data_IF_705860657415
#
_entry.id   IF_705860657415
#
_cell.length_a   1.000
_cell.length_b   1.000
_cell.length_c   1.000
_cell.angle_alpha   90.00
_cell.angle_beta   90.00
_cell.angle_gamma   90.00
#
_symmetry.space_group_name_H-M   'P 1'
#
loop_
_entity.id
_entity.type
_entity.pdbx_description
1 polymer ?
#
# COMPACT_ATOMS: atom_id res chain seq x y z
N UNK A 1 4.68 26.42 -30.15
CA UNK A 1 3.51 25.26 -30.26
C UNK A 1 4.16 24.16 -30.73
N UNK A 2 4.21 23.32 -29.97
CA UNK A 2 4.81 21.84 -30.27
C UNK A 2 3.57 21.12 -31.12
N UNK A 3 3.35 21.14 -31.95
CA UNK A 3 2.81 20.42 -33.15
C UNK A 3 3.46 19.36 -33.34
N UNK A 4 3.32 18.23 -32.96
CA UNK A 4 4.07 16.87 -33.85
C UNK A 4 2.93 16.20 -35.09
N UNK A 5 4.14 17.21 -36.22
CA UNK A 5 3.23 16.67 -37.30
C UNK A 5 2.54 17.16 -37.75
N UNK A 6 1.72 18.57 -37.49
CA UNK A 6 0.93 19.36 -37.65
C UNK A 6 -0.39 18.94 -37.00
N UNK A 7 -0.47 17.83 -36.32
CA UNK A 7 -1.59 17.47 -35.17
C UNK A 7 -1.86 18.43 -33.91
N UNK A 8 -2.88 19.37 -33.86
CA UNK A 8 -3.22 19.94 -32.24
C UNK A 8 -3.15 18.79 -31.13
N UNK A 9 -2.25 19.39 -30.22
CA UNK A 9 -2.62 18.58 -28.55
C UNK A 9 -3.52 19.47 -27.99
N UNK A 10 -4.78 19.05 -27.88
CA UNK A 10 -5.52 19.53 -27.03
C UNK A 10 -5.92 19.31 -25.68
N UNK A 11 -5.14 18.32 -25.55
CA UNK A 11 -4.88 17.79 -24.06
C UNK A 11 -3.79 18.83 -22.90
N UNK A 12 -2.83 19.23 -23.49
CA UNK A 12 -1.87 20.06 -23.25
C UNK A 12 -2.69 21.62 -23.67
N UNK A 13 -2.95 22.16 -24.50
CA UNK A 13 -3.74 23.11 -25.16
C UNK A 13 -4.91 23.19 -23.43
N UNK A 14 -5.54 22.68 -23.03
CA UNK A 14 -6.28 22.99 -22.12
C UNK A 14 -5.65 22.70 -20.73
N UNK A 15 -4.23 22.16 -20.77
CA UNK A 15 -3.71 21.75 -19.35
C UNK A 15 -4.53 20.81 -18.08
N UNK A 16 -5.18 19.74 -19.19
CA UNK A 16 -5.29 18.86 -18.73
C UNK A 16 -5.46 17.32 -18.58
N UNK A 17 -4.97 15.96 -18.14
CA UNK A 17 -4.80 14.98 -18.60
C UNK A 17 -6.14 14.02 -19.94
N UNK A 18 -5.51 13.30 -20.72
CA UNK A 18 -6.60 12.59 -21.29
C UNK A 18 -7.80 11.54 -20.72
N UNK A 19 -7.34 11.20 -19.63
CA UNK A 19 -8.66 10.56 -18.82
C UNK A 19 -9.07 11.70 -18.15
N UNK A 20 -9.31 13.03 -18.59
CA UNK A 20 -9.71 14.17 -17.64
C UNK A 20 -11.57 14.10 -18.17
N UNK A 21 -12.50 14.26 -17.12
CA UNK A 21 -14.15 14.08 -17.44
C UNK A 21 -14.73 15.18 -17.89
N UNK A 22 -15.63 15.73 -18.02
CA UNK A 22 -16.62 16.86 -19.29
C UNK A 22 -16.66 18.15 -18.13
N UNK A 23 -16.20 17.36 -16.63
CA UNK A 23 -16.51 18.47 -15.93
C UNK A 23 -15.18 19.56 -15.26
N UNK A 24 -14.08 18.58 -15.87
CA UNK A 24 -12.24 18.87 -15.53
C UNK A 24 -12.02 19.65 -17.04
N UNK A 25 -12.84 19.40 -18.13
CA UNK A 25 -12.73 19.75 -19.63
C UNK A 25 -13.19 20.96 -19.35
N UNK A 26 -14.43 21.11 -19.24
CA UNK A 26 -14.73 23.22 -18.56
C UNK A 26 -14.54 23.84 -17.73
N UNK A 27 -13.79 23.66 -16.96
CA UNK A 27 -12.90 23.97 -15.36
C UNK A 27 -11.79 24.36 -16.44
N UNK A 28 -10.77 23.55 -17.00
CA UNK A 28 -9.69 23.85 -17.44
C UNK A 28 -10.40 25.16 -18.64
N UNK A 29 -10.88 24.63 -19.54
CA UNK A 29 -11.34 26.10 -20.72
C UNK A 29 -11.49 27.10 -20.02
N UNK A 30 -12.33 27.60 -19.05
CA UNK A 30 -12.62 28.62 -18.45
C UNK A 30 -11.61 29.25 -17.95
N UNK A 31 -10.61 28.41 -17.12
CA UNK A 31 -9.80 28.98 -16.32
C UNK A 31 -8.53 29.60 -17.73
N UNK A 32 -7.89 28.96 -18.72
CA UNK A 32 -7.46 28.91 -20.08
C UNK A 32 -7.97 30.42 -20.60
N UNK A 33 -8.94 30.43 -20.71
CA UNK A 33 -10.03 31.04 -21.55
C UNK A 33 -9.91 32.84 -20.92
N UNK A 34 -10.01 32.92 -19.30
CA UNK A 34 -9.45 34.00 -18.60
C UNK A 34 -8.05 34.61 -18.68
N UNK A 35 -7.00 34.03 -18.94
CA UNK A 35 -5.72 34.01 -19.28
C UNK A 35 -5.16 34.59 -20.80
N UNK A 36 -6.16 34.65 -21.51
CA UNK A 36 -6.09 34.71 -23.31
C UNK A 36 -7.04 35.90 -23.24
N UNK A 37 -7.87 36.06 -21.87
CA UNK A 37 -8.98 37.08 -22.27
C UNK A 37 -8.12 38.67 -22.40
N UNK A 38 -8.52 39.57 -23.40
CA UNK A 38 -8.11 41.12 -23.90
C UNK A 38 -7.42 42.03 -23.02
N UNK A 39 -8.93 41.50 -22.00
CA UNK A 39 -8.85 42.34 -20.78
C UNK A 39 -7.81 42.23 -19.79
N UNK A 40 -6.87 41.19 -19.58
CA UNK A 40 -5.73 41.02 -19.22
C UNK A 40 -4.45 42.00 -19.73
N UNK A 41 -4.70 42.90 -20.40
CA UNK A 41 -3.44 43.46 -21.16
C UNK A 41 -2.83 43.14 -22.42
N UNK A 42 -3.53 42.43 -22.75
CA UNK A 42 -2.87 41.55 -24.37
C UNK A 42 -3.73 41.64 -25.74
N UNK A 43 -3.88 42.62 -25.90
CA UNK A 43 -5.15 43.23 -26.86
C UNK A 43 -3.60 42.81 -28.74
N UNK A 44 -3.12 41.71 -27.92
CA UNK A 44 -2.44 41.27 -29.80
C UNK A 44 -2.80 40.41 -30.82
N UNK A 45 -3.23 40.21 -32.19
CA UNK A 45 -3.08 39.30 -32.75
C UNK A 45 -3.05 37.82 -32.13
N UNK A 46 -1.90 37.59 -31.07
CA UNK A 46 -1.43 36.51 -30.85
C UNK A 46 -2.71 35.26 -30.22
N UNK A 47 -3.03 36.76 -29.09
CA UNK A 47 -3.88 36.54 -28.14
C UNK A 47 -5.63 36.01 -28.99
N UNK A 48 -5.89 36.35 -29.86
CA UNK A 48 -7.27 36.25 -31.06
C UNK A 48 -6.69 34.95 -31.85
N UNK A 49 -5.65 34.50 -31.98
CA UNK A 49 -5.24 33.17 -32.53
C UNK A 49 -5.66 32.39 -31.64
N UNK A 50 -4.59 32.37 -30.21
CA UNK A 50 -4.91 32.17 -29.23
C UNK A 50 -6.27 31.23 -28.76
N UNK A 51 -7.53 32.45 -28.84
CA UNK A 51 -8.37 31.89 -28.02
C UNK A 51 -9.25 31.01 -29.41
N UNK A 52 -9.08 30.84 -30.55
CA UNK A 52 -9.22 30.51 -31.38
C UNK A 52 -9.21 28.95 -31.33
N UNK A 53 -7.81 28.68 -30.97
CA UNK A 53 -7.91 27.76 -30.54
C UNK A 53 -8.12 26.91 -29.29
N UNK A 54 -7.87 27.67 -28.54
CA UNK A 54 -8.50 26.85 -27.37
C UNK A 54 -9.87 26.91 -27.44
N UNK A 55 -10.97 27.08 -28.17
CA UNK A 55 -12.68 27.46 -28.48
C UNK A 55 -12.10 25.87 -29.06
N UNK A 56 -11.45 25.37 -30.34
CA UNK A 56 -11.52 24.41 -30.84
C UNK A 56 -11.34 23.13 -30.02
N UNK A 57 -9.81 22.84 -29.21
CA UNK A 57 -9.59 22.34 -28.33
C UNK A 57 -11.31 21.84 -27.30
N UNK A 58 -11.81 22.97 -26.66
CA UNK A 58 -12.69 22.58 -25.81
C UNK A 58 -14.26 22.25 -26.99
N UNK A 59 -14.39 22.38 -28.06
CA UNK A 59 -15.49 22.14 -28.93
C UNK A 59 -15.17 20.39 -29.33
N UNK A 60 -13.45 19.99 -29.20
CA UNK A 60 -13.50 18.82 -29.95
C UNK A 60 -13.83 17.69 -29.03
N UNK A 61 -12.73 18.58 -27.12
CA UNK A 61 -12.74 17.46 -26.22
C UNK A 61 -14.55 17.04 -25.44
N UNK A 62 -15.57 18.28 -25.53
CA UNK A 62 -16.55 18.40 -24.71
C UNK A 62 -17.53 17.38 -25.36
N UNK A 63 -17.76 17.65 -26.47
CA UNK A 63 -18.45 16.26 -27.45
C UNK A 63 -17.40 14.82 -28.01
N UNK A 64 -18.32 14.54 -26.71
CA UNK A 64 -17.97 12.93 -26.81
C UNK A 64 -17.88 11.73 -28.33
N UNK A 65 -18.69 11.81 -29.18
CA UNK A 65 -17.78 11.48 -30.50
C UNK A 65 -16.72 12.56 -30.83
N UNK A 66 -16.55 13.41 -31.40
CA UNK A 66 -15.44 13.99 -31.83
C UNK A 66 -14.29 14.12 -30.84
N UNK A 67 -13.95 13.96 -29.67
CA UNK A 67 -13.09 12.93 -28.88
C UNK A 67 -12.97 11.99 -29.26
N UNK A 68 -13.51 10.98 -29.11
CA UNK A 68 -13.21 9.49 -29.56
C UNK A 68 -12.93 9.30 -30.82
N UNK A 69 -13.41 10.26 -31.51
CA UNK A 69 -12.55 10.63 -33.21
C UNK A 69 -10.59 11.30 -33.08
N UNK A 70 -10.91 12.32 -32.37
CA UNK A 70 -9.65 12.67 -31.88
C UNK A 70 -8.65 11.41 -31.07
N UNK A 71 -8.93 10.78 -30.20
CA UNK A 71 -8.37 9.94 -29.62
C UNK A 71 -7.38 9.02 -30.24
N UNK A 72 -8.93 8.66 -31.12
CA UNK A 72 -7.85 7.62 -32.62
C UNK A 72 -7.00 8.68 -33.10
N UNK A 73 -6.97 9.57 -33.54
CA UNK A 73 -5.86 10.02 -34.03
C UNK A 73 -4.56 10.67 -33.38
N UNK A 74 -5.41 11.10 -32.17
CA UNK A 74 -4.26 11.27 -31.09
C UNK A 74 -3.23 10.32 -30.73
N UNK A 75 -3.65 8.78 -30.49
CA UNK A 75 -2.95 8.10 -30.37
C UNK A 75 -1.68 7.51 -31.54
N UNK A 76 -2.06 7.77 -32.78
CA UNK A 76 -1.29 7.60 -33.76
C UNK A 76 -0.46 9.00 -34.07
N UNK A 77 -0.67 9.75 -33.85
CA UNK A 77 0.32 10.95 -33.98
C UNK A 77 1.25 11.30 -32.18
N UNK A 78 0.66 11.15 -31.43
CA UNK A 78 1.14 11.14 -29.90
C UNK A 78 1.21 9.62 -29.38
N UNK A 79 2.41 8.81 -29.90
CA UNK A 79 2.07 7.46 -29.68
C UNK A 79 3.14 7.44 -28.33
N UNK A 80 2.01 7.18 -27.53
CA UNK A 80 2.58 7.25 -25.54
C UNK A 80 3.44 8.01 -25.33
N UNK A 81 3.68 9.37 -25.84
CA UNK A 81 4.37 10.63 -25.20
C UNK A 81 3.43 10.93 -24.03
N UNK A 82 2.62 10.12 -23.75
CA UNK A 82 1.52 10.63 -22.35
C UNK A 82 2.61 10.90 -21.08
N UNK A 83 2.07 11.58 -20.01
CA UNK A 83 2.94 11.55 -18.90
C UNK A 83 3.34 10.50 -17.93
N UNK A 84 4.37 10.62 -18.48
CA UNK A 84 4.54 8.86 -17.47
C UNK A 84 4.99 9.03 -16.15
N UNK A 85 3.97 8.74 -15.67
CA UNK A 85 3.64 9.04 -14.26
C UNK A 85 5.06 8.54 -13.67
N UNK A 86 5.09 6.95 -13.74
CA UNK A 86 6.37 6.35 -12.99
C UNK A 86 7.51 7.60 -13.34
N UNK A 87 7.81 7.74 -14.33
CA UNK A 87 8.87 8.77 -14.95
C UNK A 87 9.39 9.81 -13.60
N UNK A 88 7.90 10.78 -13.82
CA UNK A 88 7.62 11.72 -13.06
C UNK A 88 8.33 11.25 -11.39
N UNK A 89 7.40 10.76 -10.90
CA UNK A 89 7.96 10.09 -9.67
C UNK A 89 9.79 9.78 -9.68
N UNK A 90 9.82 9.28 -10.42
CA UNK A 90 11.24 8.90 -10.15
C UNK A 90 12.20 10.00 -10.58
N UNK A 91 11.79 10.94 -11.15
CA UNK A 91 12.71 12.54 -11.41
C UNK A 91 12.81 13.10 -9.90
N UNK A 92 11.83 12.64 -8.59
CA UNK A 92 12.10 13.60 -7.64
C UNK A 92 12.14 12.69 -6.44
N UNK A 93 13.86 12.48 -6.83
CA UNK A 93 14.23 11.63 -5.67
C UNK A 93 14.35 12.22 -4.12
N UNK A 94 14.11 13.76 -4.24
CA UNK A 94 14.27 14.30 -2.54
C UNK A 94 13.59 14.70 -2.10
N UNK A 95 12.48 14.62 -2.97
CA UNK A 95 10.40 14.35 -2.21
C UNK A 95 10.49 13.74 -2.07
N UNK A 96 10.01 13.31 -0.52
CA UNK A 96 9.66 12.20 0.37
C UNK A 96 8.13 11.96 -0.03
N UNK A 97 6.97 12.72 -0.30
CA UNK A 97 5.84 12.70 -0.63
C UNK A 97 5.71 12.14 -2.30
N UNK A 98 6.62 12.56 -3.27
CA UNK A 98 6.62 11.91 -4.12
C UNK A 98 7.40 10.30 -4.47
N UNK A 99 8.46 9.95 -3.54
CA UNK A 99 8.77 8.86 -3.02
C UNK A 99 7.90 7.98 -2.69
N UNK A 100 6.58 8.54 -1.97
CA UNK A 100 5.87 7.78 -0.90
C UNK A 100 4.74 7.00 -2.26
N UNK A 101 4.31 7.74 -2.99
CA UNK A 101 3.66 8.02 -4.02
C UNK A 101 4.47 6.81 -5.09
N UNK A 102 5.24 6.62 -5.39
CA UNK A 102 6.22 5.97 -6.20
C UNK A 102 6.00 4.64 -5.54
N UNK A 103 6.38 4.46 -4.08
CA UNK A 103 6.60 2.91 -3.51
C UNK A 103 5.08 2.56 -3.86
N UNK A 104 3.69 3.37 -3.72
CA UNK A 104 2.71 2.44 -4.22
C UNK A 104 2.27 2.33 -5.35
N UNK A 105 2.90 3.42 -6.01
CA UNK A 105 2.31 3.27 -7.78
C UNK A 105 3.28 1.53 -8.35
N UNK A 106 4.36 1.69 -7.70
CA UNK A 106 5.37 0.55 -8.66
C UNK A 106 4.65 -0.91 -7.45
N UNK A 107 4.29 -0.65 -6.69
CA UNK A 107 3.48 -2.26 -5.89
C UNK A 107 1.97 -2.22 -6.92
N UNK A 108 1.78 -1.65 -7.37
CA UNK A 108 0.21 -1.14 -8.40
C UNK A 108 1.00 -2.22 -9.84
N UNK A 109 1.96 -1.59 -9.99
CA UNK A 109 2.35 -1.94 -11.59
C UNK A 109 3.41 -3.32 -11.84
N UNK A 110 3.55 -3.83 -10.99
CA UNK A 110 4.43 -5.42 -10.68
C UNK A 110 5.94 -4.63 -10.46
N UNK A 111 6.19 -3.38 -9.71
CA UNK A 111 7.73 -3.53 -9.81
C UNK A 111 7.94 -3.28 -8.24
N UNK A 112 7.15 -4.86 -7.62
CA UNK A 112 7.27 -4.59 -6.25
C UNK A 112 8.16 -4.68 -5.50
N UNK A 113 9.68 -5.73 -6.20
CA UNK A 113 10.82 -5.54 -5.89
C UNK A 113 11.71 -3.65 -5.33
N UNK A 114 11.67 -3.08 -6.78
CA UNK A 114 12.05 -1.60 -6.69
C UNK A 114 10.96 -0.77 -6.05
N UNK A 115 9.83 -0.56 -5.38
CA UNK A 115 8.79 -0.54 -4.08
C UNK A 115 9.65 -0.84 -3.06
N UNK A 116 10.01 -2.01 -2.81
CA UNK A 116 10.41 -2.24 -1.12
C UNK A 116 11.62 -2.40 -1.14
N UNK A 117 12.79 -2.16 -2.14
CA UNK A 117 14.09 -1.54 -1.99
C UNK A 117 14.44 -0.09 -1.86
N UNK A 118 13.09 0.96 -2.25
CA UNK A 118 13.08 2.05 -1.86
C UNK A 118 12.54 2.25 -0.91
N UNK A 119 11.58 1.63 -0.60
CA UNK A 119 11.28 1.86 0.78
C UNK A 119 12.01 1.55 2.01
N UNK A 120 12.70 0.45 2.03
CA UNK A 120 13.63 -0.13 2.61
C UNK A 120 15.21 1.26 3.47
N UNK A 121 15.27 1.55 1.55
CA UNK A 121 16.20 2.47 1.14
C UNK A 121 15.94 4.03 2.44
N UNK A 122 14.46 4.11 1.92
CA UNK A 122 14.49 5.19 2.49
C UNK A 122 14.17 5.46 4.33
N UNK A 123 13.14 3.98 4.93
CA UNK A 123 13.57 4.01 6.02
C UNK A 123 14.61 3.73 6.75
N UNK A 124 15.52 3.78 6.29
CA UNK A 124 17.02 3.40 7.10
C UNK A 124 18.13 4.70 6.62
N UNK A 125 17.47 5.28 5.47
CA UNK A 125 18.60 6.68 5.43
C UNK A 125 17.91 8.05 5.64
N UNK A 126 16.52 8.43 5.66
CA UNK A 126 15.81 9.56 5.59
C UNK A 126 14.52 9.28 6.93
N UNK A 127 15.17 8.51 7.55
CA UNK A 127 13.98 8.37 8.43
C UNK A 127 12.24 8.41 8.42
N UNK A 128 12.16 7.96 6.82
CA UNK A 128 10.83 7.99 6.60
C UNK A 128 9.68 7.14 6.89
N UNK A 129 8.03 7.87 7.09
CA UNK A 129 7.40 7.33 7.50
C UNK A 129 6.04 7.03 6.62
N UNK A 130 5.87 6.13 6.15
CA UNK A 130 4.94 6.20 5.04
C UNK A 130 3.53 6.62 5.06
N UNK A 131 3.21 6.96 6.77
CA UNK A 131 1.93 7.22 6.90
C UNK A 131 1.78 8.86 6.59
N UNK A 132 3.30 9.28 7.23
CA UNK A 132 3.12 10.45 6.30
C UNK A 132 2.96 11.21 4.88
N UNK A 133 3.03 10.35 4.07
CA UNK A 133 3.57 10.68 2.67
C UNK A 133 2.32 10.65 1.68
N UNK A 134 1.75 9.44 2.41
CA UNK A 134 0.58 9.09 1.70
C UNK A 134 -1.00 9.87 3.04
N UNK A 135 -2.04 9.63 2.48
CA UNK A 135 -3.40 9.85 2.82
C UNK A 135 -3.85 8.50 3.46
N UNK A 136 -4.93 8.56 4.54
CA UNK A 136 -5.47 7.54 4.86
C UNK A 136 -5.60 6.07 4.15
N UNK A 137 -6.20 6.24 3.12
CA UNK A 137 -6.77 4.91 2.38
C UNK A 137 -5.85 4.34 2.01
N UNK A 138 -4.48 5.56 1.00
CA UNK A 138 -3.69 4.63 0.44
C UNK A 138 -2.14 4.59 1.13
N UNK A 139 -2.77 4.48 2.27
CA UNK A 139 -1.17 3.75 3.40
C UNK A 139 -1.40 2.73 4.06
N UNK A 140 -3.20 2.75 3.44
CA UNK A 140 -3.32 1.14 4.41
C UNK A 140 -3.43 0.24 2.87
N UNK A 141 -3.64 0.65 1.87
CA UNK A 141 -3.77 0.15 0.74
C UNK A 141 -2.08 -0.53 0.30
N UNK A 142 -1.09 0.60 0.27
CA UNK A 142 0.62 0.97 0.56
C UNK A 142 0.89 -0.26 1.42
N UNK A 143 0.68 -0.22 2.39
CA UNK A 143 1.31 -0.85 3.81
C UNK A 143 0.75 -2.37 3.35
N UNK A 144 -0.23 -2.56 2.80
CA UNK A 144 -0.73 -4.25 2.87
C UNK A 144 -0.10 -4.78 1.33
N UNK A 145 -0.13 -4.07 0.66
CA UNK A 145 1.32 -4.75 -0.69
C UNK A 145 2.39 -5.34 -0.20
N UNK A 146 3.00 -3.61 0.38
CA UNK A 146 4.42 -3.96 1.22
C UNK A 146 4.57 -4.98 2.24
N UNK A 147 3.57 -5.41 2.92
CA UNK A 147 3.35 -6.53 4.08
C UNK A 147 3.25 -8.12 3.31
N UNK A 148 2.57 -7.74 1.87
CA UNK A 148 2.37 -9.27 1.00
C UNK A 148 3.71 -9.55 0.66
N UNK A 149 4.27 -8.85 0.63
CA UNK A 149 5.96 -8.40 -0.34
C UNK A 149 6.74 -8.97 0.93
N UNK A 150 7.00 -8.48 1.75
CA UNK A 150 7.63 -9.05 2.63
C UNK A 150 7.32 -10.26 3.28
N UNK A 151 6.32 -10.66 3.01
CA UNK A 151 6.32 -12.06 3.50
C UNK A 151 6.73 -13.09 3.06
N UNK A 152 6.05 -12.81 1.30
CA UNK A 152 6.43 -13.57 -0.14
C UNK A 152 8.08 -13.99 0.33
N UNK A 153 9.36 -12.74 0.62
CA UNK A 153 10.35 -12.68 0.56
C UNK A 153 10.58 -13.16 1.73
N UNK A 154 9.98 -13.98 2.77
CA UNK A 154 10.78 -14.10 3.87
C UNK A 154 10.91 -13.38 5.07
N UNK A 155 10.59 -12.34 5.00
CA UNK A 155 10.75 -10.70 6.13
C UNK A 155 9.57 -10.95 6.55
N UNK A 156 9.27 -12.22 7.58
CA UNK A 156 8.10 -12.11 8.36
C UNK A 156 8.22 -11.08 9.66
N UNK A 157 9.38 -10.94 10.29
CA UNK A 157 9.31 -9.53 10.90
C UNK A 157 8.89 -8.39 10.40
N UNK A 158 9.37 -7.77 8.94
CA UNK A 158 9.09 -6.52 8.72
C UNK A 158 7.44 -6.82 8.49
N UNK A 159 6.93 -7.83 7.20
CA UNK A 159 5.49 -8.42 7.23
C UNK A 159 4.64 -8.22 8.21
N UNK A 160 5.10 -8.88 9.79
CA UNK A 160 4.33 -8.44 10.72
C UNK A 160 3.89 -7.07 11.74
N UNK A 161 5.07 -6.38 11.66
CA UNK A 161 4.88 -4.88 11.54
C UNK A 161 3.94 -4.45 10.79
N UNK A 162 3.96 -4.33 9.77
CA UNK A 162 3.29 -3.67 8.90
C UNK A 162 1.26 -4.35 8.83
N UNK A 163 1.67 -5.11 9.14
CA UNK A 163 -0.34 -6.28 9.01
C UNK A 163 -0.49 -5.57 10.68
N UNK A 164 0.27 -5.72 11.51
CA UNK A 164 0.09 -4.97 12.72
C UNK A 164 -0.32 -3.36 12.71
N UNK A 165 0.53 -2.76 12.21
CA UNK A 165 -0.01 -1.39 11.84
C UNK A 165 -1.23 -1.22 11.12
N UNK A 166 -1.90 -1.75 10.39
CA UNK A 166 -3.07 -2.19 9.65
C UNK A 166 -4.28 -2.32 10.48
N UNK A 167 -3.67 -3.25 11.31
CA UNK A 167 -4.84 -3.72 12.33
C UNK A 167 -5.19 -2.20 13.44
N UNK A 168 -4.03 -1.80 14.10
CA UNK A 168 -4.09 -0.75 15.01
C UNK A 168 -5.00 0.61 14.27
N UNK A 169 -4.94 0.77 12.82
CA UNK A 169 -5.81 1.71 12.11
C UNK A 169 -6.86 1.14 11.75
N UNK A 170 -7.15 -0.15 11.74
CA UNK A 170 -8.43 -0.32 11.45
C UNK A 170 -9.64 -0.27 12.75
N UNK A 171 -8.72 -1.03 14.15
CA UNK A 171 -9.42 -0.52 15.12
C UNK A 171 -9.68 0.34 15.23
N UNK A 172 -9.08 1.57 15.03
CA UNK A 172 -9.27 3.12 15.06
C UNK A 172 -10.40 3.51 14.43
N UNK A 173 -10.44 2.73 13.00
CA UNK A 173 -11.50 3.96 12.07
C UNK A 173 -11.80 2.22 11.17
N UNK A 174 -12.86 1.54 10.98
CA UNK A 174 -13.47 0.83 9.63
C UNK A 174 -13.08 1.53 8.60
N UNK A 175 -11.83 0.61 7.87
CA UNK A 175 -12.07 0.78 6.42
C UNK A 175 -12.15 -0.89 5.58
N UNK A 176 -10.90 -2.06 6.27
CA UNK A 176 -10.89 -2.86 5.05
C UNK A 176 -12.34 -4.38 5.32
N UNK A 177 -13.52 -3.40 6.54
CA UNK A 177 -14.36 -3.96 6.40
C UNK A 177 -13.87 -5.89 6.24
N UNK A 178 -14.85 -6.75 5.32
CA UNK A 178 -14.25 -8.05 5.04
C UNK A 178 -13.12 -8.77 5.00
N UNK A 179 -11.92 -7.81 4.37
CA UNK A 179 -10.89 -7.45 4.11
C UNK A 179 -9.71 -8.20 5.40
N UNK A 180 -10.42 -7.22 6.17
CA UNK A 180 -9.84 -7.10 7.74
C UNK A 180 -9.79 -8.56 8.70
N UNK A 181 -10.48 -9.67 8.39
CA UNK A 181 -10.49 -11.02 8.35
C UNK A 181 -9.24 -11.59 8.04
N UNK A 182 -9.20 -11.48 6.31
CA UNK A 182 -8.19 -11.82 5.76
C UNK A 182 -6.61 -11.51 6.06
N UNK A 183 -6.63 -10.36 6.79
CA UNK A 183 -5.60 -9.70 7.75
C UNK A 183 -5.06 -10.54 8.71
N UNK A 184 -5.94 -10.76 10.02
CA UNK A 184 -5.99 -11.29 10.96
C UNK A 184 -5.65 -12.89 10.93
N UNK A 185 -6.37 -13.54 10.00
CA UNK A 185 -6.03 -14.76 9.27
C UNK A 185 -4.66 -15.21 8.65
N UNK A 186 -4.53 -13.92 7.67
CA UNK A 186 -2.64 -14.41 7.31
C UNK A 186 -1.72 -13.79 8.89
N UNK A 187 -1.97 -13.15 9.47
CA UNK A 187 -1.19 -12.92 10.88
C UNK A 187 -0.92 -13.98 11.29
N UNK A 188 -2.12 -15.05 11.78
CA UNK A 188 -2.16 -16.06 12.72
C UNK A 188 -1.60 -16.86 11.95
N UNK A 189 -1.28 -16.87 10.17
CA UNK A 189 -0.57 -18.31 9.85
C UNK A 189 0.89 -17.55 9.63
N UNK A 190 1.17 -16.59 9.59
CA UNK A 190 2.75 -16.19 9.52
C UNK A 190 3.64 -16.20 10.97
N UNK A 191 2.37 -16.19 11.83
CA UNK A 191 3.05 -16.37 13.87
C UNK A 191 3.18 -17.45 13.76
N UNK A 192 2.16 -18.60 13.28
CA UNK A 192 1.98 -20.11 13.81
C UNK A 192 2.74 -20.79 13.12
N UNK A 193 2.99 -20.44 11.81
CA UNK A 193 3.37 -21.40 10.84
C UNK A 193 4.83 -20.69 10.45
N UNK A 194 4.72 -19.66 9.64
CA UNK A 194 5.88 -19.14 8.54
C UNK A 194 6.89 -18.99 9.42
N UNK A 195 6.94 -18.29 10.54
CA UNK A 195 8.18 -17.78 11.44
C UNK A 195 8.56 -18.76 11.92
N UNK A 196 8.13 -20.29 12.19
CA UNK A 196 8.69 -21.21 12.84
C UNK A 196 9.86 -21.72 12.27
N UNK A 197 11.04 -21.49 13.12
CA UNK A 197 12.28 -22.47 11.99
C UNK A 197 13.33 -20.83 11.09
N UNK A 198 12.26 -20.00 10.75
CA UNK A 198 12.86 -18.73 10.22
C UNK A 198 13.25 -17.30 10.66
N UNK A 199 12.84 -17.55 12.38
CA UNK A 199 13.03 -16.67 13.08
C UNK A 199 13.62 -16.99 14.52
N UNK A 200 14.20 -16.19 14.76
CA UNK A 200 15.20 -16.86 16.54
C UNK A 200 13.72 -16.91 17.19
N UNK A 201 13.98 -17.77 18.27
CA UNK A 201 12.71 -18.50 19.75
C UNK A 201 12.37 -16.52 19.99
N UNK A 202 13.09 -15.92 20.52
CA UNK A 202 13.00 -14.32 21.27
C UNK A 202 12.46 -13.61 20.26
N UNK A 203 12.50 -13.80 19.02
CA UNK A 203 11.50 -12.69 18.19
C UNK A 203 10.33 -13.18 17.97
N UNK A 204 10.49 -14.45 17.94
CA UNK A 204 8.91 -15.67 17.40
C UNK A 204 8.23 -15.04 19.07
N UNK A 205 8.52 -15.12 19.94
CA UNK A 205 7.73 -15.03 21.46
C UNK A 205 7.46 -13.82 21.13
N UNK A 206 7.67 -12.57 21.08
CA UNK A 206 7.60 -11.50 21.32
C UNK A 206 6.62 -10.90 20.34
N UNK A 207 6.41 -11.46 18.81
CA UNK A 207 5.07 -11.83 17.96
C UNK A 207 4.15 -12.04 18.52
N UNK A 208 4.49 -13.15 19.53
CA UNK A 208 3.32 -14.24 19.72
C UNK A 208 2.56 -13.62 20.44
N UNK A 209 3.13 -12.45 21.73
CA UNK A 209 2.94 -11.84 23.16
C UNK A 209 1.66 -10.99 22.08
N UNK A 210 2.68 -10.28 21.06
CA UNK A 210 1.90 -8.98 20.73
C UNK A 210 0.41 -9.67 19.55
N UNK A 211 0.32 -10.81 19.36
CA UNK A 211 -0.79 -11.42 18.98
C UNK A 211 -2.06 -11.60 20.06
N UNK A 212 -1.27 -12.19 21.08
CA UNK A 212 -2.38 -12.54 22.44
C UNK A 212 -2.97 -11.49 22.73
N UNK A 213 -2.46 -10.02 23.07
CA UNK A 213 -2.74 -8.44 23.46
C UNK A 213 -3.89 -8.11 22.69
N UNK A 214 -4.14 -8.75 21.38
CA UNK A 214 -5.24 -8.03 20.16
C UNK A 214 -6.98 -8.54 21.23
N UNK A 215 -7.54 -7.55 20.82
CA UNK A 215 -9.25 -8.11 21.31
C UNK A 215 -10.16 -9.12 20.58
N UNK A 216 -9.50 -10.05 20.21
CA UNK A 216 -9.76 -11.57 20.09
C UNK A 216 -10.17 -12.85 21.18
N UNK A 217 -10.97 -13.27 20.24
CA UNK A 217 -11.87 -14.53 20.86
C UNK A 217 -10.77 -15.26 22.02
N UNK A 218 -11.46 -15.38 23.03
CA UNK A 218 -10.48 -16.57 23.67
C UNK A 218 -10.38 -17.82 23.39
N UNK A 219 -11.24 -18.49 22.73
CA UNK A 219 -10.65 -19.46 21.71
C UNK A 219 -9.20 -19.30 20.67
N UNK A 220 -9.47 -18.45 20.07
CA UNK A 220 -8.50 -18.00 19.45
C UNK A 220 -7.08 -17.77 20.21
N UNK A 221 -6.86 -16.47 21.11
CA UNK A 221 -6.22 -16.29 22.39
C UNK A 221 -5.01 -17.72 22.57
N UNK A 222 -6.52 -19.04 22.70
CA UNK A 222 -5.71 -20.32 23.37
C UNK A 222 -4.20 -20.25 22.55
N UNK A 223 -4.61 -20.63 20.87
CA UNK A 223 -3.83 -20.83 20.15
C UNK A 223 -2.40 -20.20 20.21
N UNK A 224 -2.20 -19.11 20.52
CA UNK A 224 -0.77 -18.04 20.73
C UNK A 224 -0.61 -18.81 22.10
N UNK A 225 -1.48 -19.00 23.20
CA UNK A 225 -0.74 -19.22 24.28
C UNK A 225 -0.33 -20.79 24.54
N UNK A 226 -0.87 -21.64 23.43
CA UNK A 226 -0.51 -22.97 23.43
C UNK A 226 1.21 -22.41 22.35
N UNK A 227 1.38 -22.06 21.06
CA UNK A 227 2.37 -21.57 20.85
C UNK A 227 3.30 -21.23 21.59
N UNK A 228 3.41 -20.10 22.37
CA UNK A 228 3.69 -19.48 23.62
C UNK A 228 4.60 -20.86 24.23
N UNK A 229 3.84 -21.78 24.68
CA UNK A 229 4.20 -22.74 25.71
C UNK A 229 5.23 -23.54 24.53
N UNK A 230 4.81 -23.87 23.27
CA UNK A 230 6.03 -25.00 22.71
C UNK A 230 7.38 -23.95 22.02
N UNK A 231 7.52 -22.72 22.49
CA UNK A 231 8.69 -21.47 22.18
C UNK A 231 9.46 -21.72 23.46
N UNK A 232 8.45 -21.65 24.67
CA UNK A 232 9.57 -21.60 25.45
C UNK A 232 9.81 -23.14 26.25
N UNK A 233 9.18 -23.88 25.56
CA UNK A 233 10.14 -25.52 25.84
C UNK A 233 10.77 -25.27 24.72
N UNK A 234 10.74 -24.97 23.77
CA UNK A 234 11.85 -25.02 22.58
C UNK A 234 13.17 -23.83 23.34
N UNK A 235 13.03 -22.84 24.08
CA UNK A 235 14.24 -21.97 24.86
C UNK A 235 14.43 -22.82 26.16
N UNK A 236 14.17 -23.88 26.13
CA UNK A 236 14.28 -24.71 28.00
C UNK A 236 13.81 -23.84 29.10
N UNK A 237 13.34 -23.02 29.17
CA UNK A 237 12.15 -22.12 29.85
C UNK A 237 10.88 -23.35 30.23
N UNK A 238 11.37 -24.46 30.91
CA UNK A 238 10.06 -25.03 31.70
C UNK A 238 9.06 -24.23 32.63
N UNK A 239 9.39 -23.27 33.02
CA UNK A 239 8.64 -22.07 34.07
C UNK A 239 7.55 -21.56 33.23
N UNK A 240 7.79 -21.27 31.98
CA UNK A 240 7.15 -20.17 31.29
C UNK A 240 6.22 -20.96 30.89
N UNK A 241 6.69 -22.21 30.06
CA UNK A 241 6.12 -23.28 29.38
C UNK A 241 5.09 -24.00 30.20
N UNK A 242 5.01 -24.22 30.64
CA UNK A 242 4.30 -24.87 31.88
C UNK A 242 2.77 -23.49 32.00
N UNK A 243 3.17 -22.75 32.57
CA UNK A 243 2.79 -21.20 32.88
C UNK A 243 1.55 -21.38 31.60
N UNK A 244 2.08 -20.66 30.18
CA UNK A 244 1.40 -20.99 29.07
C UNK A 244 0.23 -22.03 28.81
N UNK A 245 1.17 -23.34 28.65
CA UNK A 245 0.41 -24.62 28.60
C UNK A 245 -1.13 -24.38 29.33
N UNK A 246 -1.13 -23.78 30.66
CA UNK A 246 -1.94 -24.29 31.74
C UNK A 246 -2.99 -22.74 31.18
N UNK A 247 -2.79 -21.95 30.81
CA UNK A 247 -3.59 -20.50 29.84
C UNK A 247 -4.18 -20.97 29.36
N UNK A 248 -3.28 -22.08 28.36
CA UNK A 248 -3.91 -22.16 26.74
C UNK A 248 -5.22 -23.32 27.13
N UNK A 249 -5.09 -24.33 28.38
CA UNK A 249 -6.02 -25.36 28.50
C UNK A 249 -7.17 -24.74 29.18
N UNK A 250 -6.91 -23.65 29.67
CA UNK A 250 -8.37 -22.96 30.56
C UNK A 250 -9.16 -21.92 29.41
N UNK A 251 -8.47 -21.91 28.49
CA UNK A 251 -9.03 -20.79 27.64
C UNK A 251 -10.00 -21.87 26.12
N UNK A 252 -8.89 -23.40 26.23
CA UNK A 252 -9.52 -24.17 25.39
C UNK A 252 -8.79 -25.59 25.79
N UNK A 253 -9.77 -26.44 26.49
CA UNK A 253 -9.32 -27.84 26.76
C UNK A 253 -9.19 -28.59 24.87
N UNK A 254 -10.19 -27.98 24.30
CA UNK A 254 -9.92 -28.96 23.50
C UNK A 254 -8.81 -28.57 22.42
N UNK A 255 -8.16 -27.58 22.36
CA UNK A 255 -6.81 -27.51 21.59
C UNK A 255 -6.38 -28.53 21.08
N UNK A 256 -6.41 -28.49 19.59
CA UNK A 256 -5.25 -29.84 18.83
C UNK A 256 -3.96 -29.53 19.09
N UNK A 257 -3.71 -30.82 19.41
CA UNK A 257 -2.07 -30.99 19.78
C UNK A 257 -2.04 -30.40 21.27
N UNK A 258 -2.63 -30.39 22.22
CA UNK A 258 -2.17 -30.02 24.03
C UNK A 258 -1.80 -31.15 24.46
N UNK A 259 -2.64 -31.92 24.14
CA UNK A 259 -1.77 -33.68 24.99
C UNK A 259 -0.06 -33.64 24.50
N UNK A 260 -0.33 -33.81 23.38
CA UNK A 260 1.18 -34.20 22.89
C UNK A 260 2.08 -32.82 23.54
N UNK A 261 2.03 -31.95 23.49
CA UNK A 261 2.59 -30.84 24.38
C UNK A 261 3.19 -31.30 25.63
N UNK A 262 1.59 -31.47 26.74
CA UNK A 262 1.99 -31.86 27.93
C UNK A 262 3.07 -33.48 28.12
N UNK A 263 3.00 -34.46 27.05
CA UNK A 263 3.48 -35.22 27.70
C UNK A 263 5.22 -35.36 27.32
N UNK A 264 5.58 -34.05 26.18
CA UNK A 264 6.63 -33.34 26.08
C UNK A 264 7.42 -33.16 27.29
N UNK A 265 6.21 -31.90 27.76
CA UNK A 265 6.77 -31.22 28.87
C UNK A 265 7.16 -32.26 30.03
N UNK A 266 6.19 -33.06 30.62
CA UNK A 266 6.11 -34.28 31.47
C UNK A 266 7.73 -34.94 31.81
N UNK A 267 7.88 -35.55 30.15
CA UNK A 267 9.36 -36.18 29.86
C UNK A 267 10.40 -35.34 30.23
N UNK A 268 10.63 -34.06 30.20
CA UNK A 268 11.77 -33.11 30.14
C UNK A 268 11.80 -32.81 31.86
N UNK A 269 10.80 -32.80 32.29
CA UNK A 269 11.11 -32.38 33.79
C UNK A 269 11.45 -33.65 34.65
N UNK A 270 11.28 -35.00 34.26
CA UNK A 270 11.98 -35.98 35.00
C UNK A 270 13.69 -35.72 34.55
N UNK A 271 13.95 -35.40 33.65
CA UNK A 271 15.71 -35.40 33.25
C UNK A 271 16.56 -34.02 33.45
N UNK A 272 15.93 -33.36 34.76
CA UNK A 272 16.71 -31.45 34.71
C UNK A 272 16.58 -31.67 37.00
#
# INVERSE_FOLDING_TARGET
>A
MDYVDGFPDYYKLLQIDPDADSQGIKRAFRRRAKEIHPDTGNSSPKALAAMRELLSAYETLIDQGLRREYDIRYRQVFPSGGFDYREFLLSREEDLDSQGKLIFFDLLHAHEREAVDLYDTLVREKKFDLSMHLDREDFMDCSFLLAEEYEENGDYPAAFNLFKTLIDFELERPYFRHFFQEVLDRMRILVTQKMTGNVTTLVHIDFVLKMAQLPIALKERAVYMKKLAELHLAAADLRKARFFLSEAKKMNPKIQGIRGLESRLSRRGFNS
#
